data_IF_775256686902
#
_entry.id   IF_775256686902
#
_cell.length_a   1.000
_cell.length_b   1.000
_cell.length_c   1.000
_cell.angle_alpha   90.00
_cell.angle_beta   90.00
_cell.angle_gamma   90.00
#
_symmetry.space_group_name_H-M   'P 1'
#
loop_
_entity.id
_entity.type
_entity.pdbx_description
1 polymer ?
#
# COMPACT_ATOMS: atom_id res chain seq x y z
N UNK A 1 -80.13 74.06 -56.25
CA UNK A 1 -80.07 73.33 -56.85
C UNK A 1 -78.34 73.48 -57.26
N UNK A 2 -77.48 73.28 -56.47
CA UNK A 2 -76.06 73.14 -57.15
C UNK A 2 -75.42 72.23 -56.74
N UNK A 3 -75.11 71.22 -57.83
CA UNK A 3 -75.32 70.08 -57.55
C UNK A 3 -73.34 69.32 -56.92
N UNK A 4 -74.05 68.34 -56.35
CA UNK A 4 -72.82 68.01 -55.23
C UNK A 4 -71.36 67.26 -56.02
N UNK A 5 -70.46 67.98 -56.28
CA UNK A 5 -69.09 68.15 -56.35
C UNK A 5 -69.08 65.91 -56.49
N UNK A 6 -68.70 65.64 -57.16
CA UNK A 6 -68.90 64.28 -57.50
C UNK A 6 -67.85 63.80 -56.60
N UNK A 7 -67.62 63.31 -55.73
CA UNK A 7 -66.55 62.85 -54.81
C UNK A 7 -65.21 62.42 -55.75
N UNK A 8 -65.85 61.83 -56.70
CA UNK A 8 -64.50 61.14 -57.36
C UNK A 8 -63.15 62.21 -58.35
N UNK A 9 -64.13 63.35 -58.14
CA UNK A 9 -62.74 64.61 -58.45
C UNK A 9 -62.02 65.18 -57.54
N UNK A 10 -62.52 64.89 -55.97
CA UNK A 10 -61.80 64.99 -55.38
C UNK A 10 -60.09 64.30 -55.15
N UNK A 11 -58.66 65.35 -55.00
CA UNK A 11 -57.64 64.15 -54.84
C UNK A 11 -57.39 63.51 -53.79
N UNK A 12 -58.14 63.63 -52.70
CA UNK A 12 -58.23 63.03 -51.41
C UNK A 12 -58.50 61.73 -51.85
N UNK A 13 -59.71 61.72 -52.48
CA UNK A 13 -60.10 60.22 -52.79
C UNK A 13 -59.37 59.59 -53.20
N UNK A 14 -58.62 59.68 -54.19
CA UNK A 14 -57.95 58.88 -54.76
C UNK A 14 -56.44 58.56 -54.32
N UNK A 15 -55.90 59.47 -53.47
CA UNK A 15 -55.13 59.40 -52.22
C UNK A 15 -55.41 58.24 -51.56
N UNK A 16 -56.56 58.43 -50.70
CA UNK A 16 -57.27 57.34 -49.81
C UNK A 16 -57.47 55.51 -50.37
N UNK A 17 -58.27 56.04 -51.99
CA UNK A 17 -58.43 54.84 -52.64
C UNK A 17 -56.81 53.75 -52.83
N UNK A 18 -55.57 54.70 -53.12
CA UNK A 18 -54.50 53.80 -53.57
C UNK A 18 -53.62 53.71 -51.79
N UNK A 19 -53.85 54.03 -50.91
CA UNK A 19 -53.70 54.08 -49.32
C UNK A 19 -54.56 52.87 -49.14
N UNK A 20 -55.64 52.50 -49.35
CA UNK A 20 -55.97 51.09 -49.17
C UNK A 20 -55.72 50.37 -50.16
N UNK A 21 -55.45 50.21 -51.25
CA UNK A 21 -54.77 49.09 -51.86
C UNK A 21 -53.48 48.78 -51.65
N UNK A 22 -52.78 50.03 -51.45
CA UNK A 22 -51.50 49.73 -51.08
C UNK A 22 -51.31 49.05 -49.37
N UNK A 23 -52.22 49.51 -48.49
CA UNK A 23 -51.86 48.83 -46.82
C UNK A 23 -52.51 46.99 -47.50
N UNK A 24 -53.89 46.86 -48.40
CA UNK A 24 -54.21 45.47 -48.78
C UNK A 24 -53.22 45.16 -49.27
N UNK A 25 -52.27 45.02 -50.00
CA UNK A 25 -51.08 44.68 -50.76
C UNK A 25 -50.16 43.99 -50.09
N UNK A 26 -50.09 45.25 -48.70
CA UNK A 26 -48.88 44.63 -47.61
C UNK A 26 -49.39 43.65 -46.68
N UNK A 27 -50.98 43.85 -46.62
CA UNK A 27 -51.82 42.65 -45.78
C UNK A 27 -51.62 41.53 -46.69
N UNK A 28 -51.96 41.65 -47.98
CA UNK A 28 -52.07 40.24 -48.45
C UNK A 28 -50.42 39.88 -48.81
N UNK A 29 -49.21 40.55 -48.99
CA UNK A 29 -48.19 40.08 -48.90
C UNK A 29 -47.73 39.57 -47.72
N UNK A 30 -48.21 39.51 -46.64
CA UNK A 30 -48.35 38.87 -45.39
C UNK A 30 -47.32 39.44 -44.74
N UNK A 31 -46.70 41.12 -44.98
CA UNK A 31 -45.46 41.48 -44.66
C UNK A 31 -45.76 41.22 -42.94
N UNK A 32 -46.55 41.75 -41.95
CA UNK A 32 -47.07 41.72 -40.45
C UNK A 32 -46.53 39.65 -39.79
N UNK A 33 -46.65 39.28 -40.77
CA UNK A 33 -46.76 37.81 -40.49
C UNK A 33 -45.35 37.58 -40.37
N UNK A 34 -44.40 37.69 -41.41
CA UNK A 34 -42.96 37.81 -41.81
C UNK A 34 -41.96 38.55 -40.55
N UNK A 35 -42.47 39.34 -40.03
CA UNK A 35 -41.99 40.57 -39.11
C UNK A 35 -42.32 40.05 -37.89
N UNK A 36 -43.41 39.53 -37.63
CA UNK A 36 -43.95 38.58 -36.46
C UNK A 36 -43.23 37.19 -35.99
N UNK A 37 -43.06 36.43 -36.81
CA UNK A 37 -42.24 35.32 -37.19
C UNK A 37 -40.67 35.51 -36.53
N UNK A 38 -40.35 36.07 -37.53
CA UNK A 38 -38.54 36.97 -37.01
C UNK A 38 -38.77 37.70 -35.26
N UNK A 39 -39.30 37.99 -35.26
CA UNK A 39 -39.77 38.32 -33.81
C UNK A 39 -39.33 37.26 -32.86
N UNK A 40 -40.77 36.15 -33.00
CA UNK A 40 -40.76 35.22 -32.43
C UNK A 40 -40.00 33.82 -32.58
N UNK A 41 -39.06 33.70 -33.78
CA UNK A 41 -37.86 33.21 -33.50
C UNK A 41 -36.41 33.64 -32.75
N UNK A 42 -36.44 34.97 -32.50
CA UNK A 42 -35.12 35.91 -32.13
C UNK A 42 -35.42 35.57 -30.50
N UNK A 43 -36.64 35.66 -30.29
CA UNK A 43 -37.53 35.32 -28.84
C UNK A 43 -36.96 33.81 -28.29
N UNK A 44 -37.67 32.97 -29.17
CA UNK A 44 -37.41 31.21 -29.09
C UNK A 44 -36.05 31.23 -29.27
N UNK A 45 -34.90 32.21 -29.96
CA UNK A 45 -33.53 31.78 -29.50
C UNK A 45 -32.83 32.12 -28.14
N UNK A 46 -33.12 33.85 -27.75
CA UNK A 46 -32.83 33.98 -26.76
C UNK A 46 -33.21 33.33 -25.57
N UNK A 47 -35.02 32.46 -25.38
CA UNK A 47 -35.41 31.67 -24.54
C UNK A 47 -34.22 30.51 -24.41
N UNK A 48 -33.78 29.76 -25.72
CA UNK A 48 -33.29 28.50 -25.67
C UNK A 48 -31.83 28.31 -25.23
N UNK A 49 -30.99 30.11 -25.22
CA UNK A 49 -29.75 30.18 -25.02
C UNK A 49 -29.85 30.55 -23.16
N UNK A 50 -31.02 31.30 -22.62
CA UNK A 50 -30.92 31.73 -21.21
C UNK A 50 -31.06 30.12 -20.43
N UNK A 51 -31.79 28.99 -21.44
CA UNK A 51 -32.54 27.66 -20.30
C UNK A 51 -31.30 26.99 -20.58
N UNK A 52 -30.30 26.83 -21.87
CA UNK A 52 -28.82 26.37 -22.02
C UNK A 52 -28.26 26.64 -20.79
N UNK A 53 -27.80 28.07 -20.81
CA UNK A 53 -26.59 28.67 -19.59
C UNK A 53 -27.61 28.56 -17.94
N UNK A 54 -28.65 27.97 -18.09
CA UNK A 54 -29.42 27.53 -16.53
C UNK A 54 -28.73 26.48 -16.49
N UNK A 55 -28.71 25.51 -17.64
CA UNK A 55 -29.03 24.09 -17.35
C UNK A 55 -27.18 24.15 -17.07
N UNK A 56 -26.08 24.53 -17.31
CA UNK A 56 -24.75 24.18 -17.50
C UNK A 56 -24.65 25.32 -16.51
N UNK A 57 -24.70 26.21 -15.67
CA UNK A 57 -24.51 26.26 -14.23
C UNK A 57 -24.86 25.73 -13.43
N UNK A 58 -26.41 24.82 -13.39
CA UNK A 58 -26.71 23.88 -12.41
C UNK A 58 -25.30 22.41 -12.49
N UNK A 59 -25.14 22.42 -13.84
CA UNK A 59 -24.60 21.08 -14.00
C UNK A 59 -22.98 21.55 -13.47
N UNK A 60 -22.37 22.71 -13.91
CA UNK A 60 -21.34 23.19 -13.10
C UNK A 60 -21.59 23.63 -11.60
N UNK A 61 -22.49 23.81 -10.85
CA UNK A 61 -22.40 23.91 -9.70
C UNK A 61 -22.44 22.39 -9.16
N UNK A 62 -23.24 21.70 -9.33
CA UNK A 62 -23.24 19.68 -9.29
C UNK A 62 -21.68 19.25 -9.17
N UNK A 63 -21.36 19.60 -10.32
CA UNK A 63 -19.53 19.37 -10.45
C UNK A 63 -18.70 19.99 -9.56
N UNK A 64 -18.84 21.36 -9.23
CA UNK A 64 -17.76 21.71 -8.18
C UNK A 64 -18.31 20.89 -6.76
N UNK A 65 -19.52 20.69 -6.67
CA UNK A 65 -20.42 20.08 -5.20
C UNK A 65 -19.43 18.77 -5.22
N UNK A 66 -19.15 18.31 -6.09
CA UNK A 66 -18.94 16.34 -6.21
C UNK A 66 -17.43 16.33 -6.35
N UNK A 67 -16.75 17.51 -7.20
CA UNK A 67 -15.28 17.78 -6.86
C UNK A 67 -14.80 17.93 -5.28
N UNK A 68 -15.52 18.96 -4.68
CA UNK A 68 -14.81 19.25 -3.39
C UNK A 68 -15.40 17.92 -2.43
N UNK A 69 -16.14 17.56 -2.69
CA UNK A 69 -16.46 15.85 -2.27
C UNK A 69 -15.34 15.06 -1.94
N UNK A 70 -15.27 14.79 -3.38
CA UNK A 70 -13.76 13.78 -3.69
C UNK A 70 -12.21 14.39 -3.01
N UNK A 71 -12.67 15.79 -3.08
CA UNK A 71 -11.18 16.24 -2.80
C UNK A 71 -11.14 16.14 -1.03
N UNK A 72 -12.10 16.34 -0.86
CA UNK A 72 -12.01 15.59 0.96
C UNK A 72 -11.88 14.54 1.06
N UNK A 73 -12.48 13.37 0.84
CA UNK A 73 -12.96 12.09 0.46
C UNK A 73 -11.30 11.77 0.52
N UNK A 74 -10.39 12.06 -0.26
CA UNK A 74 -8.91 11.78 -0.77
C UNK A 74 -8.25 12.22 -0.40
N UNK A 75 -8.02 13.70 0.59
CA UNK A 75 -7.35 13.92 1.87
C UNK A 75 -7.50 13.19 3.13
N UNK A 76 -9.08 12.75 3.31
CA UNK A 76 -9.51 11.27 4.71
C UNK A 76 -8.83 10.70 4.04
N UNK A 77 -8.97 9.66 2.93
CA UNK A 77 -8.35 8.59 2.92
C UNK A 77 -6.49 8.30 2.71
N UNK A 78 -5.87 9.38 1.95
CA UNK A 78 -4.78 9.86 2.24
C UNK A 78 -4.06 9.94 3.30
N UNK A 79 -4.98 10.73 4.92
CA UNK A 79 -4.54 11.01 6.09
C UNK A 79 -4.14 9.17 6.70
N UNK A 80 -5.54 8.98 6.37
CA UNK A 80 -6.23 7.22 6.94
C UNK A 80 -4.79 6.66 6.47
N UNK A 81 -4.74 6.21 5.14
CA UNK A 81 -3.42 5.54 4.68
C UNK A 81 -2.16 6.07 5.54
N UNK A 82 -1.70 7.08 5.79
CA UNK A 82 -0.63 7.30 6.40
C UNK A 82 -0.42 7.00 8.19
N UNK A 83 -1.60 7.24 8.24
CA UNK A 83 -2.09 6.70 9.78
C UNK A 83 -1.63 5.31 10.35
N UNK A 84 -2.39 4.27 9.08
CA UNK A 84 -2.54 2.98 9.58
C UNK A 84 -0.74 2.66 8.81
N UNK A 85 0.11 2.83 7.76
CA UNK A 85 1.49 2.72 7.55
C UNK A 85 2.22 3.25 8.84
N UNK A 86 1.80 3.90 9.60
CA UNK A 86 2.76 4.25 11.15
C UNK A 86 2.21 3.25 11.79
N UNK A 87 1.11 2.86 12.08
CA UNK A 87 0.66 1.74 13.19
C UNK A 87 1.34 0.62 12.89
N UNK A 88 1.07 0.03 11.09
CA UNK A 88 1.98 -1.18 11.07
C UNK A 88 3.17 -1.24 10.87
N UNK A 89 4.37 0.10 10.78
CA UNK A 89 5.83 0.48 10.79
C UNK A 89 5.81 0.02 12.45
N UNK A 90 4.83 0.41 13.19
CA UNK A 90 5.12 0.18 14.47
C UNK A 90 5.16 -1.20 14.81
N UNK A 91 4.36 -2.11 14.53
CA UNK A 91 4.01 -3.55 14.49
C UNK A 91 5.20 -4.17 14.47
N UNK A 92 5.78 -3.51 13.11
CA UNK A 92 6.61 -4.59 12.77
C UNK A 92 8.03 -4.08 13.04
N UNK A 93 8.18 -2.88 13.84
CA UNK A 93 9.41 -2.65 14.28
C UNK A 93 9.44 -3.56 16.05
N UNK A 94 8.31 -3.30 16.53
CA UNK A 94 7.71 -4.05 17.67
C UNK A 94 8.43 -5.37 17.74
N UNK A 95 8.13 -5.95 16.50
CA UNK A 95 7.89 -7.89 16.00
C UNK A 95 9.57 -7.97 15.72
N UNK A 96 9.94 -7.57 15.00
CA UNK A 96 11.79 -7.26 14.39
C UNK A 96 12.30 -7.22 15.95
N UNK A 97 11.87 -6.13 16.72
CA UNK A 97 12.91 -6.51 18.24
C UNK A 97 12.07 -7.63 18.72
N UNK A 98 11.19 -8.12 19.07
CA UNK A 98 11.15 -9.12 19.84
C UNK A 98 12.10 -10.15 19.35
N UNK A 99 11.78 -10.76 17.76
CA UNK A 99 12.41 -11.70 17.10
C UNK A 99 14.43 -11.08 16.95
N UNK A 100 14.64 -10.30 17.10
CA UNK A 100 16.18 -10.33 17.15
C UNK A 100 16.32 -10.86 19.06
N UNK A 101 15.55 -10.16 19.72
CA UNK A 101 15.53 -10.30 21.28
C UNK A 101 15.65 -12.23 21.34
N UNK A 102 14.90 -12.71 20.70
CA UNK A 102 14.67 -14.57 20.43
C UNK A 102 15.79 -15.18 19.92
N UNK A 103 16.50 -14.36 19.14
CA UNK A 103 17.52 -14.86 18.13
C UNK A 103 18.73 -14.70 19.01
N UNK A 104 18.79 -13.44 19.63
CA UNK A 104 20.36 -13.47 20.44
C UNK A 104 20.53 -14.31 21.95
N UNK A 105 19.01 -14.36 22.61
CA UNK A 105 19.07 -15.53 23.53
C UNK A 105 19.09 -16.93 23.34
N UNK A 106 18.85 -17.38 22.03
CA UNK A 106 19.01 -18.83 21.05
C UNK A 106 20.61 -18.90 20.83
N UNK A 107 21.19 -17.71 20.40
CA UNK A 107 22.70 -17.68 19.96
C UNK A 107 23.47 -18.16 20.94
N UNK A 108 23.48 -16.88 22.11
CA UNK A 108 23.85 -16.73 23.00
C UNK A 108 23.68 -18.22 24.14
N UNK A 109 22.53 -18.96 23.99
CA UNK A 109 22.50 -20.13 24.49
C UNK A 109 23.48 -21.29 23.93
N UNK A 110 23.81 -21.43 22.38
CA UNK A 110 24.42 -22.24 21.54
C UNK A 110 25.84 -22.13 21.78
N UNK A 111 25.97 -20.69 22.30
CA UNK A 111 27.20 -20.42 22.47
C UNK A 111 27.53 -20.85 23.73
N UNK A 112 26.82 -20.57 24.76
CA UNK A 112 27.54 -21.18 26.66
C UNK A 112 27.56 -22.86 25.99
N UNK A 113 26.25 -23.41 25.53
CA UNK A 113 26.44 -24.76 25.59
C UNK A 113 27.58 -25.64 24.86
N UNK A 114 27.94 -25.10 23.66
CA UNK A 114 29.62 -24.91 23.31
C UNK A 114 30.67 -24.82 23.78
N UNK A 115 30.63 -23.71 24.68
CA UNK A 115 31.88 -23.90 25.68
C UNK A 115 31.61 -24.82 26.73
N UNK A 116 30.28 -25.12 27.48
CA UNK A 116 30.39 -25.85 28.24
C UNK A 116 30.70 -27.42 27.40
N UNK A 117 30.67 -27.79 26.44
CA UNK A 117 31.00 -28.89 25.80
C UNK A 117 33.13 -28.98 25.59
N UNK A 118 33.09 -27.67 25.53
CA UNK A 118 34.45 -27.62 25.02
C UNK A 118 35.47 -27.76 25.97
N UNK A 119 35.23 -27.32 27.07
CA UNK A 119 35.36 -27.22 28.70
C UNK A 119 35.08 -28.52 29.35
N UNK A 120 34.17 -29.37 28.58
CA UNK A 120 34.07 -30.61 29.33
C UNK A 120 35.45 -31.71 28.62
N UNK A 121 35.52 -31.62 27.37
CA UNK A 121 36.54 -31.97 26.54
C UNK A 121 37.77 -31.66 27.36
N UNK A 122 37.97 -30.87 27.03
CA UNK A 122 39.31 -29.91 27.30
C UNK A 122 39.68 -30.89 29.18
N UNK A 123 39.12 -30.52 29.45
CA UNK A 123 38.91 -31.46 31.11
C UNK A 123 39.36 -32.73 31.14
N UNK A 124 38.63 -33.49 30.10
CA UNK A 124 38.37 -35.11 30.08
C UNK A 124 40.30 -35.23 29.00
N UNK A 125 40.42 -34.50 28.29
CA UNK A 125 42.02 -34.37 27.64
C UNK A 125 43.13 -34.38 28.50
N UNK A 126 43.01 -33.11 29.65
CA UNK A 126 43.86 -33.26 30.44
C UNK A 126 44.36 -34.37 31.45
N UNK A 127 42.90 -34.65 31.98
CA UNK A 127 43.05 -36.06 32.80
C UNK A 127 43.58 -37.58 32.28
N UNK A 128 43.17 -37.67 30.73
CA UNK A 128 43.75 -38.53 30.24
C UNK A 128 45.33 -38.11 30.06
N UNK A 129 45.88 -37.16 29.42
CA UNK A 129 46.88 -36.99 29.56
C UNK A 129 47.94 -37.50 31.02
N UNK A 130 47.15 -36.74 31.95
CA UNK A 130 47.64 -37.34 33.70
C UNK A 130 47.71 -38.34 33.38
N UNK A 131 46.54 -39.36 33.09
CA UNK A 131 46.41 -40.80 33.44
C UNK A 131 48.08 -40.99 32.58
N UNK A 132 47.71 -40.71 31.45
CA UNK A 132 48.82 -41.59 30.66
C UNK A 132 50.20 -41.81 31.24
N UNK A 133 50.52 -40.56 32.09
CA UNK A 133 52.10 -40.00 32.53
C UNK A 133 52.00 -40.72 33.46
N UNK A 134 51.23 -40.89 34.40
CA UNK A 134 51.22 -41.60 35.71
C UNK A 134 51.37 -43.29 35.32
N UNK A 135 50.75 -43.59 34.34
CA UNK A 135 50.81 -44.77 33.81
C UNK A 135 52.54 -45.36 33.36
N UNK A 136 52.80 -44.26 32.68
CA UNK A 136 54.48 -44.86 32.29
C UNK A 136 55.41 -44.41 33.14
N UNK A 137 55.32 -43.63 34.18
CA UNK A 137 55.77 -43.59 35.44
C UNK A 137 55.76 -45.08 36.09
N UNK A 138 54.64 -44.88 36.31
CA UNK A 138 54.40 -46.62 37.16
C UNK A 138 55.10 -47.74 36.66
N UNK A 139 54.72 -48.02 35.35
CA UNK A 139 55.77 -48.96 34.44
C UNK A 139 56.96 -48.56 34.46
N UNK A 140 57.78 -47.20 34.54
CA UNK A 140 59.11 -47.69 34.52
C UNK A 140 59.84 -47.91 36.37
N UNK A 141 58.92 -47.17 36.89
CA UNK A 141 59.35 -47.97 38.23
C UNK A 141 59.10 -49.02 38.68
N UNK A 142 57.76 -49.57 38.41
CA UNK A 142 57.98 -51.28 38.44
C UNK A 142 58.58 -51.85 37.83
N UNK A 143 58.76 -51.81 36.70
CA UNK A 143 60.30 -52.40 35.64
C UNK A 143 61.43 -52.41 36.32
N UNK A 144 62.23 -51.15 37.37
CA UNK A 144 63.32 -50.79 37.63
C UNK A 144 63.11 -51.90 39.15
N UNK A 145 62.04 -51.99 40.05
CA UNK A 145 61.53 -52.63 41.23
C UNK A 145 62.44 -54.18 40.74
N UNK A 146 61.38 -54.51 39.68
CA UNK A 146 61.26 -55.88 39.37
C UNK A 146 62.73 -56.57 38.68
N UNK A 147 63.81 -55.45 38.31
CA UNK A 147 65.09 -56.23 38.64
C UNK A 147 65.97 -57.40 39.37
N UNK A 148 65.87 -58.11 39.28
CA UNK A 148 66.59 -59.02 40.62
C UNK A 148 65.82 -59.40 40.84
N UNK A 149 66.22 -60.02 42.02
CA UNK A 149 65.26 -60.90 42.92
C UNK A 149 63.65 -61.01 43.36
N UNK A 150 63.26 -59.31 43.29
CA UNK A 150 62.08 -59.13 43.42
C UNK A 150 61.00 -60.43 42.18
N UNK A 151 61.68 -59.37 41.04
CA UNK A 151 61.10 -60.17 39.90
C UNK A 151 60.97 -61.41 39.37
N UNK A 152 62.17 -62.33 39.71
CA UNK A 152 62.12 -63.72 39.94
C UNK A 152 61.39 -64.63 40.66
N UNK A 153 60.98 -63.70 42.00
CA UNK A 153 60.34 -64.20 43.02
C UNK A 153 58.54 -64.14 42.68
N UNK A 154 58.19 -63.25 41.59
CA UNK A 154 56.96 -62.89 41.39
C UNK A 154 56.54 -63.99 40.41
N UNK A 155 58.08 -64.25 38.91
CA UNK A 155 57.34 -65.01 38.32
C UNK A 155 57.18 -66.50 39.20
N UNK A 156 57.63 -66.92 40.06
CA UNK A 156 57.81 -67.90 40.68
C UNK A 156 56.22 -68.16 41.02
N UNK A 157 55.80 -67.11 41.64
CA UNK A 157 54.50 -66.80 42.10
C UNK A 157 53.50 -66.87 41.15
N UNK A 158 53.84 -66.44 40.20
CA UNK A 158 53.03 -66.83 39.29
C UNK A 158 52.56 -67.73 38.65
N UNK A 159 53.64 -68.80 38.35
CA UNK A 159 54.20 -70.12 37.99
C UNK A 159 53.43 -70.76 39.10
N UNK A 160 53.20 -70.86 40.15
CA UNK A 160 52.79 -71.80 41.08
C UNK A 160 51.06 -71.23 41.36
N UNK A 161 50.52 -69.98 41.20
CA UNK A 161 49.16 -69.34 40.73
C UNK A 161 48.24 -70.39 39.22
N UNK A 162 49.24 -69.84 38.49
CA UNK A 162 48.76 -70.46 37.24
C UNK A 162 48.41 -71.90 37.29
N UNK A 163 49.92 -72.56 37.76
CA UNK A 163 49.77 -74.01 38.34
C UNK A 163 48.18 -74.59 39.11
N UNK A 164 48.40 -73.68 39.84
CA UNK A 164 47.24 -73.78 41.15
C UNK A 164 45.47 -73.93 40.55
N UNK A 165 45.54 -72.77 39.27
CA UNK A 165 44.87 -72.62 38.48
C UNK A 165 44.13 -73.88 37.09
N UNK A 166 45.20 -74.52 36.70
CA UNK A 166 44.93 -75.29 36.10
C UNK A 166 45.25 -77.06 36.68
N UNK A 167 45.09 -77.22 37.75
CA UNK A 167 44.29 -78.19 38.35
C UNK A 167 42.70 -78.46 38.97
#
# INVERSE_FOLDING_TARGET
MAAGEAFYLDPTFWVAGSFVVFIGGVVYAKAHKTIGAMLDERSNAIRKQIEEARSLREETEQLLIDFQRKQRDAEKEAADMVAQANEDAKILADQAKADIDAMIKRRTRMASEKIAQAEAHAVKEVQAAAVAVAVEAASTVLGDALKGKAGTALIDKSIKETGAKLH
#
